data_IF_728155617634
#
_entry.id   IF_728155617634
#
_cell.length_a   1.000
_cell.length_b   1.000
_cell.length_c   1.000
_cell.angle_alpha   90.00
_cell.angle_beta   90.00
_cell.angle_gamma   90.00
#
_symmetry.space_group_name_H-M   'P 1'
#
loop_
_entity.id
_entity.type
_entity.pdbx_description
1 polymer ?
#
# COMPACT_ATOMS: atom_id res chain seq x y z
N UNK A 1 -0.85 -14.92 4.30
CA UNK A 1 -0.41 -13.73 4.99
C UNK A 1 -1.95 -12.33 4.65
N UNK A 2 -1.84 -11.24 5.20
CA UNK A 2 -2.87 -10.54 5.86
C UNK A 2 -2.58 -9.18 4.59
N UNK A 3 -3.58 -8.77 4.17
CA UNK A 3 -3.30 -7.19 3.31
C UNK A 3 -4.00 -6.57 3.79
N UNK A 4 -3.44 -5.11 4.40
CA UNK A 4 -4.09 -4.71 4.89
C UNK A 4 -3.97 -2.58 3.96
N UNK A 5 -4.64 -2.21 3.54
CA UNK A 5 -5.15 -0.57 2.95
C UNK A 5 -4.29 -0.02 3.99
N UNK A 6 -3.78 1.14 3.73
CA UNK A 6 -3.41 2.59 4.36
C UNK A 6 -4.27 2.99 5.17
N UNK A 7 -3.94 3.62 6.35
CA UNK A 7 -5.07 4.66 7.30
C UNK A 7 -5.23 6.01 6.12
N UNK A 8 -6.39 6.78 6.15
CA UNK A 8 -6.84 8.08 5.55
C UNK A 8 -5.52 8.66 5.89
N UNK A 9 -5.52 9.02 4.34
CA UNK A 9 -4.69 10.16 3.70
C UNK A 9 -5.48 11.44 3.36
N UNK A 10 -4.67 12.51 3.62
CA UNK A 10 -4.60 14.11 3.47
C UNK A 10 -5.31 14.34 1.65
N UNK A 11 -5.08 13.17 1.34
CA UNK A 11 -5.29 13.13 -0.33
C UNK A 11 -6.74 12.23 -0.44
N UNK A 12 -7.13 11.20 0.89
CA UNK A 12 -8.33 10.41 0.48
C UNK A 12 -9.24 12.03 0.86
N UNK A 13 -9.10 12.32 2.11
CA UNK A 13 -9.64 13.38 3.18
C UNK A 13 -10.65 14.21 1.72
N UNK A 14 -9.58 14.81 1.45
CA UNK A 14 -9.74 16.34 0.00
C UNK A 14 -10.43 15.29 -1.29
N UNK A 15 -10.07 14.04 -1.73
CA UNK A 15 -11.02 13.65 -3.07
C UNK A 15 -12.26 13.12 -2.80
N UNK A 16 -12.29 12.74 -1.39
CA UNK A 16 -13.52 12.28 -1.17
C UNK A 16 -13.94 13.35 -1.34
N UNK A 17 -14.25 13.98 -0.57
CA UNK A 17 -15.18 15.23 -0.67
C UNK A 17 -15.12 16.07 -2.25
N UNK A 18 -14.27 16.38 -2.98
CA UNK A 18 -14.17 16.86 -4.00
C UNK A 18 -14.64 16.43 -5.18
N UNK A 19 -13.69 15.01 -5.19
CA UNK A 19 -13.08 14.34 -6.62
C UNK A 19 -12.74 14.87 -7.46
N UNK A 20 -11.76 15.82 -6.99
CA UNK A 20 -10.51 16.45 -7.84
C UNK A 20 -9.71 15.83 -7.09
N UNK A 21 -8.25 15.76 -7.96
CA UNK A 21 -6.50 15.72 -7.51
C UNK A 21 -6.42 16.29 -6.30
N UNK A 22 -6.11 16.82 -4.97
CA UNK A 22 -5.58 17.95 -4.53
C UNK A 22 -3.80 18.34 -4.78
N UNK A 23 -3.54 17.65 -5.86
CA UNK A 23 -2.20 18.25 -6.05
C UNK A 23 -1.05 17.59 -4.81
N UNK A 24 -1.44 17.01 -3.87
CA UNK A 24 -0.24 16.61 -2.88
C UNK A 24 0.11 15.05 -3.36
N UNK A 25 1.74 15.42 -3.26
CA UNK A 25 2.32 14.09 -3.71
C UNK A 25 2.42 13.47 -2.15
N UNK A 26 3.01 11.97 -2.33
CA UNK A 26 2.97 11.07 -1.22
C UNK A 26 2.52 11.41 0.37
N UNK A 27 1.16 12.01 0.35
CA UNK A 27 0.69 12.29 0.97
C UNK A 27 0.62 11.85 2.31
N UNK A 28 0.58 12.56 3.14
CA UNK A 28 0.91 11.79 5.14
C UNK A 28 -0.65 11.54 5.52
N UNK A 29 -1.02 10.28 6.60
CA UNK A 29 -2.15 10.16 7.04
C UNK A 29 -2.89 11.26 7.90
N UNK A 30 -4.02 11.18 8.13
CA UNK A 30 -4.80 12.33 8.68
C UNK A 30 -4.78 12.25 10.04
N UNK A 31 -5.28 13.01 11.35
CA UNK A 31 -5.23 11.97 12.57
C UNK A 31 -6.31 10.97 12.75
N UNK A 32 -7.30 11.24 11.84
CA UNK A 32 -8.13 9.77 11.55
C UNK A 32 -7.55 8.28 11.05
N UNK A 33 -6.53 9.04 10.06
CA UNK A 33 -5.24 8.02 9.17
C UNK A 33 -4.57 7.15 10.86
N UNK A 34 -4.10 7.73 11.27
CA UNK A 34 -3.01 7.61 12.62
C UNK A 34 -3.96 6.47 13.49
N UNK A 35 -5.42 7.02 13.65
CA UNK A 35 -6.29 6.24 15.06
C UNK A 35 -6.67 4.89 13.90
N UNK A 36 -6.79 4.36 12.73
CA UNK A 36 -7.14 3.57 12.12
C UNK A 36 -5.73 2.62 11.92
N UNK A 37 -4.79 2.89 11.92
CA UNK A 37 -3.23 2.45 11.67
C UNK A 37 -3.04 1.94 13.73
N UNK A 38 -3.18 2.44 14.61
CA UNK A 38 -3.32 1.99 16.22
C UNK A 38 -4.39 0.85 16.08
N UNK A 39 -6.02 1.11 15.59
CA UNK A 39 -6.85 0.26 15.02
C UNK A 39 -6.32 -1.14 15.02
N UNK A 40 -5.82 -1.27 13.63
CA UNK A 40 -5.17 -2.38 13.23
C UNK A 40 -4.10 -2.88 13.70
N UNK A 41 -3.33 -1.54 14.51
CA UNK A 41 -2.20 -2.95 15.19
C UNK A 41 -3.04 -3.64 16.56
N UNK A 42 -3.70 -3.11 16.99
CA UNK A 42 -4.60 -3.95 18.35
C UNK A 42 -5.14 -5.10 17.76
N UNK A 43 -5.69 -4.94 16.68
CA UNK A 43 -6.87 -6.09 15.98
C UNK A 43 -5.75 -6.93 15.46
N UNK A 44 -4.52 -7.12 14.79
CA UNK A 44 -4.00 -7.73 14.53
C UNK A 44 -2.54 -8.34 15.29
N UNK A 45 -3.03 -7.83 16.68
CA UNK A 45 -1.63 -8.16 17.60
C UNK A 45 -2.01 -9.84 17.74
N UNK A 46 -2.92 -10.65 17.72
CA UNK A 46 -2.94 -12.43 17.62
C UNK A 46 -2.78 -13.15 16.67
N UNK A 47 -2.45 -12.12 15.58
CA UNK A 47 -2.12 -13.30 13.74
C UNK A 47 -1.53 -14.12 13.49
N UNK A 48 -0.33 -13.71 14.63
CA UNK A 48 1.09 -14.82 14.52
C UNK A 48 2.07 -14.10 14.02
N UNK A 49 1.57 -13.00 13.23
CA UNK A 49 2.72 -12.07 12.19
C UNK A 49 4.50 -11.77 12.70
N UNK A 50 5.58 -12.08 11.77
CA UNK A 50 6.38 -12.33 12.06
C UNK A 50 7.16 -10.97 11.23
N UNK A 51 6.77 -10.49 9.91
CA UNK A 51 7.49 -9.30 9.21
C UNK A 51 6.10 -8.71 8.52
N UNK A 52 6.39 -7.49 8.21
CA UNK A 52 6.24 -6.31 7.64
C UNK A 52 6.19 -5.70 6.58
N UNK A 53 5.69 -6.22 5.49
CA UNK A 53 6.23 -5.80 4.10
C UNK A 53 5.21 -4.76 3.53
N UNK A 54 6.13 -3.14 3.74
CA UNK A 54 4.99 -2.03 3.38
C UNK A 54 5.53 -1.36 1.88
N UNK A 55 4.96 -0.87 1.37
CA UNK A 55 4.77 0.09 0.18
C UNK A 55 5.61 1.46 0.79
N UNK A 56 6.66 1.86 -0.30
CA UNK A 56 7.56 2.86 0.27
C UNK A 56 6.67 4.32 0.00
N UNK A 57 5.71 4.66 -0.55
CA UNK A 57 4.70 5.74 0.23
C UNK A 57 4.89 6.10 1.75
N UNK A 58 4.49 7.21 2.02
CA UNK A 58 4.61 7.74 3.62
C UNK A 58 3.24 7.35 3.89
N UNK A 59 2.45 7.14 3.41
CA UNK A 59 1.10 6.67 4.07
C UNK A 59 1.01 5.45 4.53
N UNK A 60 1.48 4.66 3.58
CA UNK A 60 1.90 2.77 4.14
C UNK A 60 2.22 3.17 5.22
N UNK A 61 3.76 3.31 5.29
CA UNK A 61 4.68 3.50 5.95
C UNK A 61 4.47 3.90 7.93
N UNK A 62 3.81 5.07 8.18
CA UNK A 62 3.02 5.53 9.06
C UNK A 62 1.60 4.49 9.24
N UNK A 63 1.64 3.53 8.29
CA UNK A 63 0.44 3.24 8.86
C UNK A 63 1.01 1.68 9.44
N UNK A 64 2.60 1.24 9.19
CA UNK A 64 3.09 0.00 9.56
C UNK A 64 3.79 0.11 10.40
N UNK A 65 3.94 1.29 11.13
CA UNK A 65 5.33 1.66 11.91
C UNK A 65 4.36 1.46 13.61
N UNK A 66 2.94 1.62 13.76
CA UNK A 66 2.40 1.47 15.36
C UNK A 66 2.35 -0.45 15.34
N UNK A 67 1.96 -0.66 14.15
CA UNK A 67 2.08 -2.31 14.03
C UNK A 67 3.38 -2.96 14.13
N UNK A 68 4.01 -2.40 13.54
CA UNK A 68 5.85 -2.79 13.38
C UNK A 68 6.21 -2.69 14.83
N UNK A 69 5.79 -1.78 15.77
CA UNK A 69 6.73 -1.44 16.98
C UNK A 69 5.45 -2.27 18.32
N UNK A 70 3.98 -2.56 18.02
CA UNK A 70 3.46 -3.28 18.83
C UNK A 70 3.54 -4.61 18.76
N UNK A 71 4.10 -5.23 17.43
CA UNK A 71 4.38 -6.43 17.76
C UNK A 71 5.85 -6.90 17.52
N UNK A 72 6.45 -6.20 17.70
CA UNK A 72 8.46 -6.08 17.65
C UNK A 72 8.65 -7.32 16.68
N UNK A 73 8.15 -7.02 15.65
CA UNK A 73 9.04 -7.25 14.25
C UNK A 73 9.20 -6.19 12.86
N UNK A 74 10.37 -6.88 12.28
CA UNK A 74 10.53 -5.53 11.14
C UNK A 74 10.02 -5.83 9.97
N UNK A 75 9.79 -4.33 9.47
CA UNK A 75 9.14 -3.67 8.54
C UNK A 75 10.47 -4.00 7.18
N UNK A 76 9.94 -4.08 6.13
CA UNK A 76 10.57 -4.53 4.85
C UNK A 76 9.83 -3.59 3.54
N UNK A 77 10.42 -2.48 2.92
CA UNK A 77 10.21 -1.46 2.33
C UNK A 77 10.31 -2.29 0.52
N UNK A 78 9.02 -2.42 0.38
CA UNK A 78 8.96 -3.27 -1.12
C UNK A 78 8.38 -2.04 -2.10
N UNK A 79 8.93 -1.55 -3.12
CA UNK A 79 8.09 -0.81 -4.15
C UNK A 79 7.41 -1.96 -5.25
N UNK A 80 7.43 -2.98 -4.85
CA UNK A 80 6.44 -3.94 -5.42
C UNK A 80 5.09 -3.92 -4.95
N UNK A 81 4.98 -3.50 -4.01
CA UNK A 81 3.71 -3.51 -3.43
C UNK A 81 2.91 -2.09 -3.68
N UNK A 82 3.32 -1.12 -4.30
CA UNK A 82 3.01 0.23 -4.19
C UNK A 82 1.58 0.69 -5.05
N UNK A 83 0.97 1.95 -4.94
CA UNK A 83 -0.24 2.01 -5.38
C UNK A 83 0.13 1.86 -7.13
N UNK A 84 -1.26 1.64 -8.05
CA UNK A 84 -1.06 2.44 -9.22
C UNK A 84 -0.17 3.63 -9.16
N UNK A 85 0.37 4.18 -9.96
CA UNK A 85 0.54 5.21 -10.60
C UNK A 85 -0.52 5.47 -11.24
N UNK A 86 -1.47 6.52 -10.93
CA UNK A 86 -2.16 7.65 -11.60
C UNK A 86 -2.77 9.27 -10.94
N UNK A 87 -2.67 9.09 -9.42
CA UNK A 87 -2.53 10.33 -9.45
C UNK A 87 -1.43 11.43 -9.10
N UNK A 88 -1.85 12.90 -8.59
CA UNK A 88 -0.26 13.25 -7.75
C UNK A 88 0.38 12.67 -6.32
N UNK A 89 -0.79 11.87 -5.87
CA UNK A 89 -0.72 11.01 -4.50
C UNK A 89 0.36 9.93 -4.37
N UNK A 90 0.33 9.53 -5.83
CA UNK A 90 1.57 8.26 -6.62
C UNK A 90 2.78 8.87 -6.52
N UNK A 91 3.21 10.35 -6.53
CA UNK A 91 4.88 10.70 -7.03
C UNK A 91 5.02 10.64 -5.46
N UNK A 92 6.02 9.79 -5.18
CA UNK A 92 6.75 8.89 -3.62
C UNK A 92 7.52 10.21 -3.47
N UNK A 93 8.20 10.48 -2.16
CA UNK A 93 9.41 10.80 -1.76
C UNK A 93 10.60 10.04 -2.20
N UNK A 94 11.86 10.75 -2.72
CA UNK A 94 13.20 10.14 -3.10
C UNK A 94 13.61 9.45 -1.81
N UNK A 95 14.47 8.09 -2.26
CA UNK A 95 14.89 7.08 -1.14
C UNK A 95 15.75 7.95 -0.27
N UNK A 96 16.55 9.11 -0.57
CA UNK A 96 17.14 9.37 0.73
C UNK A 96 16.37 10.28 1.44
N UNK A 97 15.53 10.92 1.14
CA UNK A 97 14.37 11.18 2.60
C UNK A 97 13.65 10.90 2.91
N UNK A 98 13.07 9.27 2.34
CA UNK A 98 12.63 8.84 3.11
C UNK A 98 13.72 8.10 4.13
N UNK A 99 14.78 7.76 3.95
CA UNK A 99 16.35 7.63 4.82
C UNK A 99 16.27 8.22 6.08
N UNK A 100 16.07 9.82 5.95
CA UNK A 100 15.94 10.63 6.79
C UNK A 100 14.41 11.00 7.41
N UNK A 101 14.00 10.81 6.99
CA UNK A 101 12.12 10.01 7.50
C UNK A 101 12.37 8.88 8.86
N UNK A 102 12.68 8.33 7.94
CA UNK A 102 12.77 6.85 8.92
C UNK A 102 14.43 6.53 8.88
N UNK A 103 15.03 6.84 9.48
CA UNK A 103 16.53 6.11 9.61
C UNK A 103 16.55 4.22 9.89
N UNK A 104 15.34 3.93 11.09
CA UNK A 104 15.71 3.06 11.12
C UNK A 104 15.43 2.10 9.98
N UNK A 105 14.71 2.22 9.07
CA UNK A 105 14.47 1.13 8.10
C UNK A 105 15.35 0.85 6.86
N UNK A 106 15.64 -0.16 6.14
CA UNK A 106 16.56 -0.38 5.33
C UNK A 106 16.02 0.16 3.94
N UNK A 107 16.55 1.00 3.38
CA UNK A 107 15.91 1.47 2.40
C UNK A 107 17.23 1.72 1.40
N UNK A 108 17.91 1.21 1.38
CA UNK A 108 19.48 1.20 0.29
C UNK A 108 19.01 0.49 -0.96
N UNK A 109 18.27 -0.95 -1.15
CA UNK A 109 17.95 -1.14 -1.90
C UNK A 109 17.09 -0.33 -2.94
N UNK A 110 16.37 0.54 -2.79
CA UNK A 110 15.17 1.24 -3.59
C UNK A 110 16.50 2.12 -5.02
N UNK A 111 15.45 2.43 -5.96
CA UNK A 111 16.20 3.35 -6.50
C UNK A 111 15.84 5.08 -5.68
N UNK A 112 16.72 6.01 -6.41
CA UNK A 112 16.42 7.10 -5.74
C UNK A 112 14.82 7.72 -6.39
N UNK A 113 14.49 7.26 -7.27
CA UNK A 113 13.24 7.56 -7.83
C UNK A 113 12.14 6.30 -8.21
N UNK A 114 11.76 5.76 -7.21
CA UNK A 114 10.94 4.26 -6.61
C UNK A 114 10.06 4.54 -7.47
N UNK A 115 9.16 5.44 -7.70
CA UNK A 115 8.11 5.31 -9.09
C UNK A 115 8.23 5.43 -9.82
N UNK A 116 7.40 5.14 -11.13
CA UNK A 116 7.39 4.86 -12.32
C UNK A 116 7.24 7.09 -13.33
N UNK A 117 7.70 7.13 -13.88
CA UNK A 117 7.88 8.64 -14.60
C UNK A 117 6.01 8.77 -15.14
N UNK A 118 5.25 7.64 -15.94
CA UNK A 118 4.14 8.08 -16.60
C UNK A 118 3.44 7.19 -15.96
N UNK A 119 1.96 7.36 -16.08
CA UNK A 119 0.98 6.33 -15.50
C UNK A 119 0.68 5.32 -15.73
N UNK A 120 0.79 3.84 -14.98
CA UNK A 120 0.86 2.92 -14.77
C UNK A 120 -0.68 2.58 -14.97
N UNK A 121 -0.46 1.87 -16.43
CA UNK A 121 -1.99 1.02 -16.80
C UNK A 121 -1.77 0.02 -16.00
N UNK A 122 -3.35 -0.72 -15.91
CA UNK A 122 -4.13 -1.48 -15.20
C UNK A 122 -3.47 -2.68 -15.26
N UNK A 123 -3.29 -3.19 -16.24
CA UNK A 123 -2.49 -4.71 -16.66
C UNK A 123 -0.83 -4.97 -16.13
N UNK A 124 -0.35 -3.75 -15.86
CA UNK A 124 1.15 -3.42 -15.25
C UNK A 124 0.78 -3.72 -13.45
N UNK A 125 0.00 -3.24 -12.91
CA UNK A 125 -0.45 -3.34 -11.74
C UNK A 125 -0.87 -4.92 -11.53
N UNK A 126 -1.99 -5.00 -12.45
CA UNK A 126 -2.15 -7.00 -12.44
C UNK A 126 -0.75 -7.68 -12.56
N UNK A 127 0.24 -7.51 -13.75
CA UNK A 127 1.78 -8.04 -13.90
C UNK A 127 2.32 -7.96 -12.70
N UNK A 128 1.70 -7.31 -11.67
CA UNK A 128 3.02 -6.50 -10.75
C UNK A 128 2.55 -7.41 -9.83
N UNK A 129 1.15 -7.15 -9.38
CA UNK A 129 0.53 -7.98 -8.48
C UNK A 129 0.44 -10.02 -8.06
N UNK A 130 0.50 -10.64 -9.44
CA UNK A 130 0.70 -11.66 -9.73
C UNK A 130 2.11 -12.14 -9.68
N UNK A 131 3.17 -11.56 -10.19
CA UNK A 131 4.75 -11.71 -9.36
C UNK A 131 4.85 -11.68 -8.19
N UNK A 132 4.40 -10.56 -7.34
CA UNK A 132 4.26 -10.73 -5.42
C UNK A 132 3.40 -11.99 -5.68
N UNK A 133 2.81 -12.26 -5.98
CA UNK A 133 1.88 -13.70 -5.41
C UNK A 133 2.32 -14.89 -5.16
N UNK A 134 3.21 -14.60 -6.46
CA UNK A 134 3.91 -16.07 -7.17
C UNK A 134 5.37 -16.06 -6.08
N UNK A 135 6.07 -15.12 -6.12
CA UNK A 135 7.03 -14.88 -4.75
C UNK A 135 6.71 -14.86 -3.47
N UNK A 136 5.46 -14.97 -2.64
CA UNK A 136 5.14 -14.94 -1.05
C UNK A 136 4.41 -16.08 -1.60
N UNK A 137 3.52 -16.82 -3.00
CA UNK A 137 3.57 -18.48 -2.29
C UNK A 137 4.80 -19.44 -2.28
N UNK A 138 5.73 -18.76 -2.74
CA UNK A 138 7.18 -19.50 -2.70
C UNK A 138 8.25 -20.29 -1.14
N UNK A 139 6.94 -18.81 -0.38
CA UNK A 139 8.00 -18.88 0.82
C UNK A 139 6.84 -19.65 1.72
N UNK A 140 7.90 -20.50 2.62
CA UNK A 140 7.19 -21.62 3.28
C UNK A 140 6.54 -20.63 4.36
N UNK A 141 6.64 -19.60 4.71
CA UNK A 141 6.41 -18.56 6.09
C UNK A 141 5.56 -17.12 5.24
N UNK A 142 4.62 -17.71 4.16
CA UNK A 142 4.05 -16.22 3.97
C UNK A 142 2.83 -16.27 4.79
N UNK A 143 2.36 -17.37 5.14
CA UNK A 143 1.14 -16.99 6.23
C UNK A 143 1.39 -15.82 7.47
N UNK A 144 2.75 -15.72 7.77
CA UNK A 144 3.06 -14.64 8.79
C UNK A 144 3.25 -13.40 8.65
N UNK A 145 2.99 -12.60 7.56
CA UNK A 145 3.34 -11.93 6.49
C UNK A 145 2.01 -11.05 6.86
N UNK A 146 2.19 -9.71 7.31
CA UNK A 146 1.51 -8.45 6.99
C UNK A 146 1.61 -7.67 5.61
N UNK A 147 1.25 -7.19 4.40
CA UNK A 147 1.19 -6.52 3.75
C UNK A 147 0.82 -5.03 3.87
N UNK A 148 1.15 -3.89 4.07
CA UNK A 148 0.36 -2.57 4.15
C UNK A 148 0.60 -1.62 2.05
N UNK A 149 -0.72 -1.67 1.90
CA UNK A 149 -0.58 -1.62 0.59
C UNK A 149 -1.93 -0.23 0.42
N UNK A 150 -2.31 -0.60 -0.55
CA UNK A 150 -3.10 0.51 -1.11
C UNK A 150 -4.29 -0.27 -2.35
N UNK A 151 -5.15 0.74 -2.10
CA UNK A 151 -6.51 0.06 -3.40
C UNK A 151 -6.25 -0.40 -4.49
N UNK A 152 -5.46 -0.22 -4.90
CA UNK A 152 -5.56 -0.70 -6.76
C UNK A 152 -4.78 -2.02 -6.85
N UNK A 153 -3.26 -2.13 -5.73
CA UNK A 153 -2.77 -3.08 -5.71
C UNK A 153 -3.39 -4.32 -5.03
N UNK A 154 -4.18 -4.04 -4.04
CA UNK A 154 -5.15 -5.31 -3.01
C UNK A 154 -6.18 -5.32 -4.05
N UNK A 155 -7.28 -4.77 -4.82
CA UNK A 155 -7.91 -4.85 -5.76
C UNK A 155 -7.23 -6.13 -7.02
N UNK A 156 -6.23 -5.60 -7.62
CA UNK A 156 -4.94 -6.77 -8.19
C UNK A 156 -4.88 -8.08 -7.43
N UNK A 157 -4.32 -8.19 -6.47
CA UNK A 157 -4.03 -9.18 -5.95
C UNK A 157 -4.93 -10.16 -5.60
N UNK A 158 -6.26 -9.32 -5.37
CA UNK A 158 -8.04 -10.37 -4.79
C UNK A 158 -9.20 -10.38 -4.97
N UNK A 159 -9.02 -9.21 -5.83
CA UNK A 159 -10.58 -8.32 -6.71
C UNK A 159 -11.35 -8.03 -5.22
N UNK A 160 -10.71 -7.70 -4.71
CA UNK A 160 -11.76 -7.30 -3.71
C UNK A 160 -11.29 -5.82 -3.26
N UNK A 161 -12.08 -4.92 -2.39
CA UNK A 161 -12.27 -3.71 -2.14
C UNK A 161 -11.78 -3.25 -0.92
N UNK A 162 -10.56 -2.74 0.17
CA UNK A 162 -11.02 -2.27 1.16
C UNK A 162 -10.92 -0.61 1.53
N UNK A 163 -11.78 -0.48 1.99
CA UNK A 163 -11.37 1.05 2.75
C UNK A 163 -10.15 1.10 3.46
N UNK A 164 -9.96 2.56 3.78
CA UNK A 164 -8.86 2.76 4.37
C UNK A 164 -8.54 2.56 5.81
N UNK A 165 -7.31 1.88 6.10
CA UNK A 165 -7.55 0.81 7.54
C UNK A 165 -8.09 -0.54 6.79
N UNK A 166 -8.90 -1.01 6.43
CA UNK A 166 -9.57 -2.22 6.39
C UNK A 166 -8.39 -3.26 6.07
N UNK A 167 -8.76 -4.65 6.11
CA UNK A 167 -7.87 -5.87 6.03
C UNK A 167 -8.53 -7.01 5.83
N UNK A 168 -7.66 -8.01 4.82
CA UNK A 168 -7.76 -9.09 4.55
C UNK A 168 -7.00 -10.20 4.98
N UNK A 169 -7.77 -11.40 4.67
CA UNK A 169 -6.44 -12.62 4.74
C UNK A 169 -6.55 -13.19 3.14
N UNK A 170 -5.49 -12.99 2.68
CA UNK A 170 -4.96 -13.50 1.23
C UNK A 170 -4.08 -14.99 1.32
N UNK A 171 -4.68 -15.58 0.51
CA UNK A 171 -3.99 -17.03 0.20
C UNK A 171 -3.00 -16.65 -1.11
N UNK A 172 -2.00 -16.71 -1.25
CA UNK A 172 -1.24 -16.70 -2.09
C UNK A 172 -0.79 -18.05 -3.09
N UNK A 173 -1.38 -18.74 -2.40
CA UNK A 173 -1.55 -20.40 -3.22
C UNK A 173 -2.58 -20.78 -3.85
N UNK A 174 -3.74 -19.84 -3.76
CA UNK A 174 -4.94 -20.13 -3.98
C UNK A 174 -5.16 -19.78 -5.89
N UNK A 175 -6.21 -19.94 -6.35
CA UNK A 175 -5.96 -18.91 -7.48
C UNK A 175 -6.17 -17.12 -7.31
N UNK A 176 -5.57 -16.93 -8.56
CA UNK A 176 -5.84 -15.42 -8.62
C UNK A 176 -7.09 -15.28 -9.15
N UNK A 177 -7.53 -13.72 -8.73
CA UNK A 177 -8.28 -13.21 -9.19
C UNK A 177 -9.13 -13.54 -11.09
N UNK A 178 -9.84 -13.90 -10.97
CA UNK A 178 -10.12 -13.76 -13.29
C UNK A 178 -10.44 -12.44 -13.68
N UNK A 179 -11.01 -12.31 -13.40
CA UNK A 179 -11.49 -10.94 -13.85
C UNK A 179 -11.42 -9.33 -13.10
N UNK A 180 -10.71 -8.53 -13.24
CA UNK A 180 -10.44 -7.48 -12.38
C UNK A 180 -11.18 -6.35 -12.78
N UNK A 181 -12.19 -5.87 -11.88
CA UNK A 181 -13.09 -4.59 -12.31
C UNK A 181 -12.54 -3.09 -11.88
N UNK A 182 -11.73 -2.61 -12.42
CA UNK A 182 -11.18 -1.38 -12.68
C UNK A 182 -12.41 -0.47 -12.85
N UNK A 183 -13.40 -0.45 -11.78
CA UNK A 183 -14.03 0.88 -11.97
C UNK A 183 -13.37 2.35 -11.90
N UNK A 184 -12.45 2.84 -12.62
CA UNK A 184 -12.41 4.21 -12.48
C UNK A 184 -13.25 5.05 -12.08
N UNK A 185 -13.06 6.17 -11.25
CA UNK A 185 -12.82 6.93 -11.15
C UNK A 185 -12.71 8.11 -11.88
N UNK A 186 -13.21 7.77 -13.53
CA UNK A 186 -13.36 8.54 -14.61
C UNK A 186 -13.75 10.46 -14.28
N UNK A 187 -12.52 10.94 -14.23
CA UNK A 187 -12.52 12.00 -14.63
C UNK A 187 -13.56 12.29 -15.74
N UNK A 188 -14.56 12.20 -16.01
CA UNK A 188 -15.34 12.75 -17.06
C UNK A 188 -15.15 14.22 -17.43
N UNK A 189 -13.98 14.40 -17.80
CA UNK A 189 -13.58 15.85 -18.52
C UNK A 189 -13.50 17.29 -17.73
N UNK A 190 -12.93 17.66 -16.72
CA UNK A 190 -12.32 18.74 -17.20
C UNK A 190 -10.97 18.85 -18.15
N UNK A 191 -11.06 18.73 -19.23
CA UNK A 191 -9.70 19.76 -19.80
C UNK A 191 -10.41 21.17 -20.29
N UNK A 192 -9.44 22.23 -20.39
CA UNK A 192 -9.39 23.87 -20.23
C UNK A 192 -10.18 23.94 -21.77
#
# INVERSE_FOLDING_TARGET
MILLRHGQSEFNLHFTATKRDPGIPDPKLTELGHQQAEAAAEALAGEGLRRVIASPYTRALQTAAPIARRLNIPVHVMPTVRERYAFTCDIGSPRTELALAWPELDLAHLEEVWWPAIEEPDHQVEARAALFRAEMAALPDWGDTLVVSHWGFILAMTGERLMNGQWLRCDPTGPAPENIVWRQYHPSVVKP
#
